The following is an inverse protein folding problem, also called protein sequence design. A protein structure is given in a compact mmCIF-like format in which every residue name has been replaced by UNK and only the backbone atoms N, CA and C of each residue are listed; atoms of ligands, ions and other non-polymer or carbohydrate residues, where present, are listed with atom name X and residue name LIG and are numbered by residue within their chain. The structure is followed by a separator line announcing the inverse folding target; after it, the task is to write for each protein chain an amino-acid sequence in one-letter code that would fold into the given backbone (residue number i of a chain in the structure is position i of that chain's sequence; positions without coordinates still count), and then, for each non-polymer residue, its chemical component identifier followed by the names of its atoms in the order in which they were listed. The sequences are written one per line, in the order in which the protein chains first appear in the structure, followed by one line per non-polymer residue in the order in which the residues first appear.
data_IF_174525658284
#
_entry.id   IF_174525658284
#
_cell.length_a   1.000
_cell.length_b   1.000
_cell.length_c   1.000
_cell.angle_alpha   90.00
_cell.angle_beta   90.00
_cell.angle_gamma   90.00
#
_symmetry.space_group_name_H-M   'P 1'
#
loop_
_entity.id
_entity.type
_entity.pdbx_description
1 polymer ?
#
# COMPACT_ATOMS: atom_id res chain seq x y z
N UNK A 1 12.40 6.00 -40.93
CA UNK A 1 12.94 6.13 -39.50
C UNK A 1 12.52 5.02 -38.76
N UNK A 2 12.67 3.61 -39.29
CA UNK A 2 12.43 2.44 -38.34
C UNK A 2 13.25 2.45 -37.13
N UNK A 3 12.22 2.07 -35.75
CA UNK A 3 12.88 1.99 -35.01
C UNK A 3 13.24 0.34 -35.15
N UNK A 4 14.51 -0.15 -34.75
CA UNK A 4 14.89 -1.30 -34.53
C UNK A 4 14.07 -2.47 -32.87
N UNK A 5 13.31 -2.75 -32.86
CA UNK A 5 12.47 -3.43 -31.74
C UNK A 5 13.55 -4.72 -31.24
N UNK A 6 14.79 -4.74 -31.90
CA UNK A 6 15.44 -6.73 -31.83
C UNK A 6 15.92 -6.57 -30.27
N UNK A 7 16.19 -5.25 -29.68
CA UNK A 7 16.73 -4.98 -28.02
C UNK A 7 16.21 -5.96 -27.05
N UNK A 8 17.83 -7.02 -26.52
CA UNK A 8 17.29 -8.43 -25.96
C UNK A 8 16.23 -8.47 -24.79
N UNK A 9 15.46 -9.30 -24.95
CA UNK A 9 14.07 -10.03 -24.07
C UNK A 9 15.16 -9.59 -22.57
N UNK A 10 14.73 -8.28 -21.93
CA UNK A 10 14.95 -8.34 -20.93
C UNK A 10 14.59 -9.26 -19.79
N UNK A 11 15.51 -9.59 -19.57
CA UNK A 11 15.28 -11.36 -18.16
C UNK A 11 14.46 -10.76 -17.08
N UNK A 12 13.30 -11.07 -16.75
CA UNK A 12 12.37 -10.44 -15.74
C UNK A 12 12.79 -11.90 -14.95
N UNK A 13 13.61 -11.27 -13.70
CA UNK A 13 13.98 -12.15 -12.30
C UNK A 13 12.54 -11.82 -11.37
N UNK A 14 12.47 -12.91 -10.56
CA UNK A 14 11.44 -13.06 -9.54
C UNK A 14 12.11 -11.82 -8.72
N UNK A 15 11.24 -10.55 -8.24
CA UNK A 15 11.51 -9.73 -7.55
C UNK A 15 10.71 -9.58 -6.16
N UNK A 16 10.82 -9.55 -4.90
CA UNK A 16 9.84 -9.71 -3.50
C UNK A 16 9.16 -8.14 -4.26
N UNK A 17 7.65 -9.28 -3.71
CA UNK A 17 6.60 -7.83 -4.09
C UNK A 17 6.08 -7.44 -2.70
N UNK A 18 6.45 -7.17 -1.46
CA UNK A 18 6.08 -6.78 -1.06
C UNK A 18 5.19 -8.01 0.18
N UNK A 19 5.53 -7.65 1.35
CA UNK A 19 4.87 -8.48 2.60
C UNK A 19 3.26 -8.14 2.56
N UNK A 20 2.12 -8.84 2.26
CA UNK A 20 0.67 -8.96 2.11
C UNK A 20 0.03 -8.77 4.34
N UNK A 21 0.83 -9.00 4.48
CA UNK A 21 0.85 -8.74 6.31
C UNK A 21 1.09 -7.44 6.78
N UNK A 22 0.20 -6.50 7.45
CA UNK A 22 0.98 -5.16 7.65
C UNK A 22 -0.06 -5.18 9.12
N UNK A 23 0.30 -3.83 9.52
CA UNK A 23 -0.70 -4.01 10.58
C UNK A 23 -2.01 -3.32 10.48
N UNK A 24 -2.80 -3.92 11.70
CA UNK A 24 -4.56 -3.53 11.31
C UNK A 24 -4.69 -2.24 11.51
N UNK A 25 -5.46 -2.03 10.28
CA UNK A 25 -5.69 -0.04 10.52
C UNK A 25 -7.36 -0.07 10.35
N UNK A 26 -8.33 0.77 10.93
CA UNK A 26 -9.33 1.58 10.48
C UNK A 26 -9.34 2.05 9.17
N UNK A 27 -10.97 2.07 8.76
CA UNK A 27 -10.97 3.06 7.82
C UNK A 27 -10.23 4.79 7.48
N UNK A 28 -9.90 5.40 8.76
CA UNK A 28 -9.21 6.27 8.10
C UNK A 28 -7.42 6.11 8.49
N UNK A 29 -7.37 5.00 8.50
CA UNK A 29 -6.00 4.35 8.10
C UNK A 29 -4.87 4.31 9.84
N UNK A 30 -5.38 4.83 10.86
CA UNK A 30 -4.85 4.63 12.45
C UNK A 30 -4.91 3.41 12.51
N UNK A 31 -3.89 2.89 13.28
CA UNK A 31 -3.29 1.59 13.49
C UNK A 31 -4.47 1.43 15.21
N UNK A 32 -4.53 -0.04 14.74
CA UNK A 32 -5.64 -0.49 15.77
C UNK A 32 -4.72 -1.19 17.03
N UNK A 33 -4.71 -1.63 17.87
CA UNK A 33 -4.42 -2.38 19.02
C UNK A 33 -5.14 -3.76 19.19
N UNK A 34 -4.76 -4.83 19.17
CA UNK A 34 -5.18 -5.73 19.50
C UNK A 34 -6.58 -6.25 20.34
N UNK A 35 -7.12 -5.29 20.75
CA UNK A 35 -8.46 -5.20 21.06
C UNK A 35 -9.67 -4.29 20.00
N UNK A 36 -8.61 -4.01 19.12
CA UNK A 36 -9.37 -3.18 18.18
C UNK A 36 -9.74 -1.86 18.16
N UNK A 37 -9.10 -1.26 19.20
CA UNK A 37 -9.24 -0.07 18.99
C UNK A 37 -8.15 0.70 18.66
N UNK A 38 -8.43 2.20 18.46
CA UNK A 38 -7.31 2.56 17.52
C UNK A 38 -6.17 3.17 18.57
N UNK A 39 -4.88 3.41 18.00
CA UNK A 39 -3.86 4.26 18.84
C UNK A 39 -4.02 5.60 17.96
N UNK A 40 -4.56 6.87 19.46
CA UNK A 40 -4.08 8.28 18.76
C UNK A 40 -3.07 8.34 18.33
N UNK A 41 -2.97 9.35 17.15
CA UNK A 41 -1.88 10.02 16.29
C UNK A 41 -0.73 9.09 15.37
N UNK A 42 -1.32 7.30 15.73
CA UNK A 42 -0.46 6.25 14.82
C UNK A 42 -1.36 6.15 13.70
N UNK A 43 -0.79 6.15 12.53
CA UNK A 43 -1.28 6.03 11.21
C UNK A 43 -0.20 5.14 10.27
N UNK A 44 -0.87 3.94 9.87
CA UNK A 44 0.18 3.25 8.92
C UNK A 44 -1.01 3.18 7.75
N UNK A 45 -0.44 3.21 6.06
CA UNK A 45 -0.66 3.47 4.95
C UNK A 45 0.40 2.76 3.86
N UNK A 46 -0.20 2.13 2.58
CA UNK A 46 0.76 1.54 1.53
C UNK A 46 1.05 0.28 2.77
N UNK A 47 2.29 -0.38 2.23
CA UNK A 47 2.80 -1.60 2.59
C UNK A 47 2.63 -2.10 3.81
N UNK A 48 3.11 -0.80 4.66
CA UNK A 48 2.54 -1.14 6.43
C UNK A 48 1.48 -1.45 7.01
N UNK A 49 0.67 -1.22 6.28
CA UNK A 49 -1.20 -1.39 6.04
C UNK A 49 -1.28 -2.79 5.58
N UNK A 50 -2.04 -3.03 6.55
CA UNK A 50 -2.72 -4.76 6.10
C UNK A 50 -3.65 -4.75 4.59
N UNK A 51 -2.79 -5.26 4.04
CA UNK A 51 -3.97 -5.24 2.41
C UNK A 51 -5.00 -5.10 2.53
N UNK A 52 -5.73 -4.61 1.85
CA UNK A 52 -7.07 -4.61 1.67
C UNK A 52 -7.67 -5.28 1.02
N UNK A 53 -6.67 -5.89 -0.28
CA UNK A 53 -7.22 -6.98 -0.88
C UNK A 53 -7.03 -8.31 -0.67
N UNK A 54 -6.46 -8.89 0.76
CA UNK A 54 -6.33 -9.94 1.36
C UNK A 54 -5.11 -11.12 0.51
N UNK A 55 -4.00 -10.44 0.57
CA UNK A 55 -3.11 -11.11 -0.84
C UNK A 55 -3.03 -11.11 -1.66
N UNK A 56 -4.23 -9.98 -2.51
CA UNK A 56 -4.00 -10.70 -4.20
C UNK A 56 -3.31 -9.26 -4.63
N UNK A 57 -2.07 -9.46 -5.45
CA UNK A 57 -1.96 -8.49 -6.04
C UNK A 57 -2.74 -8.17 -7.99
N UNK A 58 -2.77 -6.82 -7.59
CA UNK A 58 -4.04 -6.61 -8.93
C UNK A 58 -3.46 -5.92 -9.98
N UNK A 59 -1.66 -5.88 -10.13
CA UNK A 59 -1.12 -5.17 -10.76
C UNK A 59 -0.31 -4.34 -10.75
N UNK A 60 0.58 -3.68 -11.63
CA UNK A 60 1.32 -2.52 -11.70
C UNK A 60 0.93 -1.50 -11.26
N UNK A 61 1.17 -1.01 -9.94
CA UNK A 61 0.10 0.45 -9.03
C UNK A 61 -0.29 -0.07 -7.65
N UNK A 62 -0.83 -1.28 -7.96
CA UNK A 62 -1.65 -1.81 -6.85
C UNK A 62 -1.03 -1.53 -5.50
N UNK A 63 0.48 -0.78 -5.00
CA UNK A 63 0.90 -0.18 -4.02
C UNK A 63 0.72 0.96 -3.82
N UNK A 64 0.90 1.91 -4.74
CA UNK A 64 0.93 3.33 -4.95
C UNK A 64 -0.53 4.11 -4.57
N UNK A 65 -1.48 3.64 -5.44
CA UNK A 65 -2.42 3.99 -5.54
C UNK A 65 -3.21 3.84 -4.38
N UNK A 66 -3.78 2.88 -3.16
CA UNK A 66 -4.21 3.34 -2.31
C UNK A 66 -3.17 3.65 -1.17
N UNK A 67 -1.85 3.38 -1.36
CA UNK A 67 -0.60 4.61 -0.66
C UNK A 67 -1.54 6.05 -0.67
N UNK A 68 -0.98 6.62 -1.76
CA UNK A 68 -1.85 8.07 -1.52
C UNK A 68 -3.63 8.30 -1.59
N UNK A 69 -4.26 7.23 -1.29
CA UNK A 69 -5.69 7.12 -1.19
C UNK A 69 -5.99 7.49 0.36
N UNK A 70 -4.98 6.50 1.10
CA UNK A 70 -4.98 6.33 2.22
C UNK A 70 -4.31 7.33 3.10
N UNK A 71 -2.98 7.90 2.57
CA UNK A 71 -2.42 8.80 3.19
C UNK A 71 -3.31 10.08 2.97
N UNK A 72 -3.97 10.47 2.30
CA UNK A 72 -4.62 11.59 1.96
C UNK A 72 -5.83 11.87 2.81
N UNK A 73 -6.28 10.03 3.20
CA UNK A 73 -7.69 10.30 4.32
C UNK A 73 -7.10 10.39 5.81
N UNK A 74 -5.48 9.92 5.64
CA UNK A 74 -4.93 10.03 7.10
C UNK A 74 -4.69 11.38 7.75
N UNK A 75 -4.37 12.37 6.25
CA UNK A 75 -3.93 13.60 6.93
C UNK A 75 -5.30 14.52 6.67
N UNK A 76 -6.29 14.08 6.53
CA UNK A 76 -7.60 14.89 6.87
C UNK A 76 -8.21 14.37 7.79
N UNK A 77 -8.03 13.15 8.48
CA UNK A 77 -8.57 12.64 10.07
C UNK A 77 -7.80 13.59 11.06
N UNK A 78 -6.33 13.24 11.05
CA UNK A 78 -5.32 13.82 11.62
C UNK A 78 -5.76 15.66 11.95
N UNK A 79 -6.05 16.37 10.40
CA UNK A 79 -6.56 17.65 10.65
C UNK A 79 -7.82 18.05 11.27
N UNK A 80 -8.54 16.91 11.30
CA UNK A 80 -10.01 16.95 12.22
C UNK A 80 -9.69 17.01 13.59
N UNK A 81 -8.41 16.46 14.48
CA UNK A 81 -8.55 16.15 15.58
C UNK A 81 -7.74 17.27 16.31
#
# INVERSE_FOLDING_TARGET
MSLDVSGKLGEAHMGELGTFSGVDTNEHAQVLRSDGEPIPGLYAVGNDMSHVMGGNYVGGGAAIGPCMTFGYIAAQHLKQQ
#
